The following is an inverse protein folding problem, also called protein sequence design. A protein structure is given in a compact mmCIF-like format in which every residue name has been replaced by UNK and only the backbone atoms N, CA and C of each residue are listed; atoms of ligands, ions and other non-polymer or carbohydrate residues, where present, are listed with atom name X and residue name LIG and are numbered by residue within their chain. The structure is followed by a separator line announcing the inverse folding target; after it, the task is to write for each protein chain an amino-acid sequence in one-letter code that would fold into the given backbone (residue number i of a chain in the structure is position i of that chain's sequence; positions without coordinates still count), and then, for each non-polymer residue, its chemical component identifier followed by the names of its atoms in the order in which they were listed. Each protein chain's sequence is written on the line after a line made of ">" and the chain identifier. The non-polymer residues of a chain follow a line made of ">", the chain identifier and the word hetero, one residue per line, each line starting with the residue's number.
data_IF_229594758567
#
_entry.id   IF_229594758567
#
_cell.length_a   1.000
_cell.length_b   1.000
_cell.length_c   1.000
_cell.angle_alpha   90.00
_cell.angle_beta   90.00
_cell.angle_gamma   90.00
#
_symmetry.space_group_name_H-M   'P 1'
#
loop_
_entity.id
_entity.type
_entity.pdbx_description
1 polymer ?
#
# COMPACT_ATOMS: atom_id res chain seq x y z
N UNK A 1 -10.76 -5.04 9.20
CA UNK A 1 -10.03 -5.81 8.55
C UNK A 1 -10.72 -6.26 7.56
N UNK A 2 -9.87 -6.25 6.18
CA UNK A 2 -10.55 -5.98 4.79
C UNK A 2 -10.46 -7.82 4.46
N UNK A 3 -10.01 -8.79 4.81
CA UNK A 3 -10.01 -10.05 5.12
C UNK A 3 -10.49 -11.13 5.98
N UNK A 4 -11.44 -12.19 6.38
CA UNK A 4 -12.01 -12.68 7.00
C UNK A 4 -10.90 -13.85 7.48
N UNK A 5 -9.78 -14.26 6.60
CA UNK A 5 -8.64 -15.19 6.87
C UNK A 5 -7.49 -14.94 6.94
N UNK A 6 -6.67 -14.85 7.91
CA UNK A 6 -5.46 -14.95 8.58
C UNK A 6 -4.45 -15.08 6.83
N UNK A 7 -4.73 -16.32 5.89
CA UNK A 7 -4.04 -16.64 4.84
C UNK A 7 -4.04 -15.38 4.13
N UNK A 8 -5.37 -14.82 4.01
CA UNK A 8 -5.65 -13.79 2.71
C UNK A 8 -4.96 -12.27 3.03
N UNK A 9 -4.32 -12.60 4.36
CA UNK A 9 -3.71 -10.55 4.90
C UNK A 9 -2.85 -10.55 3.65
N UNK A 10 -2.01 -11.55 3.19
CA UNK A 10 -0.83 -10.74 2.80
C UNK A 10 -1.07 -11.06 1.24
N UNK A 11 -2.50 -10.82 1.01
CA UNK A 11 -2.83 -10.86 -0.50
C UNK A 11 -2.78 -9.83 -1.40
N UNK A 12 -2.17 -9.92 -2.56
CA UNK A 12 -2.92 -8.44 -3.31
C UNK A 12 -4.29 -8.12 -3.32
N UNK A 13 -5.04 -8.89 -3.56
CA UNK A 13 -6.38 -8.27 -2.83
C UNK A 13 -6.85 -7.52 -1.98
N UNK A 14 -6.20 -7.88 -1.06
CA UNK A 14 -6.19 -7.46 0.26
C UNK A 14 -5.80 -6.02 0.46
N UNK A 15 -4.67 -6.22 -0.15
CA UNK A 15 -3.93 -4.77 -0.30
C UNK A 15 -4.07 -3.47 -1.14
N UNK A 16 -4.94 -4.21 -2.50
CA UNK A 16 -5.56 -3.26 -3.13
C UNK A 16 -7.07 -2.68 -2.40
N UNK A 17 -7.68 -3.38 -1.82
CA UNK A 17 -9.07 -2.69 -1.04
C UNK A 17 -9.01 -1.95 0.44
N UNK A 18 -7.61 -2.44 1.14
CA UNK A 18 -6.93 -1.68 1.71
C UNK A 18 -6.85 0.17 1.29
N UNK A 19 -5.69 0.15 0.39
CA UNK A 19 -5.22 1.03 -0.73
C UNK A 19 -6.63 1.99 -1.38
N UNK A 20 -7.73 1.34 -1.89
CA UNK A 20 -8.63 2.45 -2.01
C UNK A 20 -9.50 3.02 -0.76
N UNK A 21 -9.38 2.67 0.46
CA UNK A 21 -10.25 3.22 1.67
C UNK A 21 -9.28 3.98 1.94
N UNK A 22 -8.07 4.09 2.10
CA UNK A 22 -7.16 5.17 2.45
C UNK A 22 -7.19 5.96 1.28
N UNK A 23 -7.41 6.15 -0.15
CA UNK A 23 -7.28 6.72 -0.95
C UNK A 23 -8.69 7.79 -0.67
N UNK A 24 -9.93 6.73 -0.35
CA UNK A 24 -11.24 7.85 -0.37
C UNK A 24 -10.83 8.48 0.85
N UNK A 25 -10.37 8.26 1.64
CA UNK A 25 -10.39 8.94 3.09
C UNK A 25 -9.29 10.24 3.14
N UNK A 26 -7.74 9.61 2.16
CA UNK A 26 -7.36 11.04 1.98
C UNK A 26 -8.14 11.93 0.99
N UNK A 27 -8.52 11.55 0.49
CA UNK A 27 -9.84 12.76 -0.26
C UNK A 27 -10.30 13.81 0.04
N UNK A 28 -11.27 12.86 1.44
CA UNK A 28 -11.90 13.42 2.53
C UNK A 28 -11.10 14.63 3.17
N UNK A 29 -9.63 14.40 3.49
CA UNK A 29 -8.96 14.92 4.16
C UNK A 29 -8.57 16.43 3.29
N UNK A 30 -8.57 16.31 1.82
CA UNK A 30 -7.81 16.95 1.07
C UNK A 30 -6.42 17.42 0.46
N UNK A 31 -5.68 15.84 0.99
CA UNK A 31 -4.05 14.89 0.49
C UNK A 31 -4.76 15.00 -0.75
N UNK A 32 -3.66 15.92 -1.58
CA UNK A 32 -3.86 15.31 -3.24
C UNK A 32 -2.11 14.68 -3.39
N UNK A 33 -1.40 14.55 -2.86
CA UNK A 33 -0.20 14.11 -3.11
C UNK A 33 0.19 13.38 -1.98
N UNK A 34 1.45 12.19 -2.46
CA UNK A 34 1.35 11.28 -1.55
C UNK A 34 3.04 10.99 -1.70
N UNK A 35 4.12 10.54 -0.31
CA UNK A 35 5.02 10.36 -0.88
C UNK A 35 5.55 9.49 -0.01
N UNK A 36 6.01 7.97 -1.25
CA UNK A 36 6.08 6.18 -0.94
C UNK A 36 7.05 5.72 -0.32
N UNK A 37 6.92 5.23 0.85
CA UNK A 37 8.46 4.58 1.92
C UNK A 37 7.92 3.57 1.67
N UNK A 38 8.40 2.39 0.97
CA UNK A 38 8.42 0.48 0.52
C UNK A 38 8.98 0.11 1.68
N UNK A 39 8.42 -0.71 2.66
CA UNK A 39 9.21 -1.40 3.52
C UNK A 39 8.94 -2.94 3.41
N UNK A 40 10.09 -3.62 3.73
CA UNK A 40 9.49 -5.22 4.26
C UNK A 40 10.04 -5.70 5.59
N UNK A 41 9.67 -6.78 6.12
CA UNK A 41 10.06 -6.79 7.22
C UNK A 41 11.37 -6.53 8.32
N UNK A 42 12.16 -6.81 7.10
CA UNK A 42 13.68 -6.74 7.47
C UNK A 42 14.82 -7.19 8.58
N UNK A 43 15.52 -7.04 8.90
CA UNK A 43 16.41 -7.41 10.16
C UNK A 43 17.21 -8.68 9.47
N UNK A 44 17.04 -9.92 10.41
CA UNK A 44 16.99 -11.36 9.53
C UNK A 44 16.21 -11.66 9.00
N UNK A 45 15.20 -11.22 8.85
CA UNK A 45 14.27 -11.70 8.11
C UNK A 45 13.97 -11.12 6.76
N UNK A 46 13.51 -11.57 5.24
CA UNK A 46 13.05 -10.87 4.18
C UNK A 46 13.30 -9.72 3.89
N UNK A 47 14.41 -9.14 3.00
CA UNK A 47 14.53 -7.33 2.70
C UNK A 47 13.36 -7.18 1.83
N UNK A 48 12.91 -8.15 0.91
CA UNK A 48 11.75 -8.21 0.08
C UNK A 48 10.80 -7.64 0.43
N UNK A 49 9.92 -7.03 -0.38
CA UNK A 49 8.80 -6.37 0.00
C UNK A 49 7.64 -7.34 -0.50
N UNK A 50 6.53 -7.54 0.27
CA UNK A 50 6.25 -8.68 0.08
C UNK A 50 5.11 -8.18 -1.21
N UNK A 51 4.15 -9.21 -1.68
CA UNK A 51 3.18 -9.08 -2.91
C UNK A 51 2.19 -8.25 -2.77
N UNK A 52 1.77 -7.44 -2.11
CA UNK A 52 0.34 -6.64 -1.74
C UNK A 52 1.55 -5.02 -1.56
N UNK A 53 2.70 -5.08 -1.96
CA UNK A 53 3.24 -3.63 -2.24
C UNK A 53 3.40 -2.81 -3.46
N UNK A 54 3.22 -4.12 -4.53
CA UNK A 54 3.26 -3.29 -5.84
C UNK A 54 1.82 -2.97 -6.12
N UNK A 55 0.54 -4.19 -6.09
CA UNK A 55 -0.68 -4.07 -5.86
C UNK A 55 -1.26 -2.42 -5.12
N UNK A 56 -0.81 -2.18 -3.91
CA UNK A 56 -1.54 -0.95 -3.23
C UNK A 56 -1.00 -0.02 -3.98
N UNK A 57 0.40 0.10 -4.27
CA UNK A 57 0.97 1.20 -5.08
C UNK A 57 0.34 1.67 -6.23
N UNK A 58 0.24 0.95 -7.03
CA UNK A 58 -0.88 0.60 -8.59
C UNK A 58 -2.12 1.10 -8.03
N UNK A 59 -3.07 0.74 -7.08
CA UNK A 59 -4.47 1.18 -6.09
C UNK A 59 -4.39 2.63 -6.15
N UNK A 60 -3.85 3.22 -5.41
CA UNK A 60 -3.43 4.64 -5.06
C UNK A 60 -3.06 5.46 -6.76
N UNK A 61 -2.24 5.25 -7.13
CA UNK A 61 -2.87 5.62 -8.66
C UNK A 61 -3.11 5.92 -9.15
N UNK A 62 -4.17 4.79 -9.64
CA UNK A 62 -5.74 4.56 -10.26
C UNK A 62 -6.39 5.35 -9.09
N UNK A 63 -6.65 5.70 -8.02
CA UNK A 63 -7.11 6.43 -7.08
C UNK A 63 -7.34 7.57 -7.38
N UNK A 64 -6.71 8.38 -8.13
CA UNK A 64 -6.60 9.32 -8.68
C UNK A 64 -4.98 10.41 -7.95
N UNK A 65 -5.03 9.62 -6.38
CA UNK A 65 -3.72 10.16 -6.39
C UNK A 65 -2.32 10.31 -6.77
N UNK A 66 -1.64 11.52 -6.28
CA UNK A 66 -0.55 12.01 -7.19
C UNK A 66 0.89 11.68 -6.41
N UNK A 67 1.54 10.54 -6.82
CA UNK A 67 2.65 9.66 -6.30
C UNK A 67 3.59 10.68 -6.83
N UNK A 68 4.34 10.65 -5.52
CA UNK A 68 5.85 11.97 -5.60
C UNK A 68 6.90 10.77 -5.73
N UNK A 69 7.97 11.26 -4.15
CA UNK A 69 9.03 10.38 -4.45
C UNK A 69 8.56 8.59 -4.22
N UNK A 70 9.18 7.50 -4.46
CA UNK A 70 9.17 5.96 -4.45
C UNK A 70 10.19 6.04 -3.49
N UNK A 71 10.83 5.69 -2.37
CA UNK A 71 11.78 5.24 -1.68
C UNK A 71 11.84 3.73 -1.42
N UNK A 72 12.59 2.83 -1.15
CA UNK A 72 12.68 1.26 -0.78
C UNK A 72 13.60 1.58 0.54
N UNK A 73 12.94 1.88 1.55
CA UNK A 73 13.51 2.00 3.13
C UNK A 73 14.12 0.34 3.61
N UNK A 74 15.08 0.26 4.24
CA UNK A 74 16.06 -1.31 4.01
C UNK A 74 15.59 -1.19 5.74
#
# INVERSE_FOLDING_TARGET
>A
MKVKADRDESSPYAAMLASQDVAQRCKELGITALHIKLRATGGNKTKTPGPGAQSALRALARSGMKIGRIVAVK
#
